data_IF_594852666762
#
_entry.id   IF_594852666762
#
_cell.length_a   1.000
_cell.length_b   1.000
_cell.length_c   1.000
_cell.angle_alpha   90.00
_cell.angle_beta   90.00
_cell.angle_gamma   90.00
#
_symmetry.space_group_name_H-M   'P 1'
#
loop_
_entity.id
_entity.type
_entity.pdbx_description
1 polymer ?
#
# COMPACT_ATOMS: atom_id res chain seq x y z
N UNK A 1 -20.60 5.31 9.96
CA UNK A 1 -19.54 4.87 9.84
C UNK A 1 -19.12 4.77 8.32
N UNK A 2 -17.78 4.86 8.32
CA UNK A 2 -17.07 4.16 7.12
C UNK A 2 -16.83 3.07 6.89
N UNK A 3 -15.72 2.59 6.22
CA UNK A 3 -15.54 1.58 5.51
C UNK A 3 -13.88 1.15 5.32
N UNK A 4 -12.97 0.27 5.62
CA UNK A 4 -11.75 0.24 5.02
C UNK A 4 -11.41 -1.17 4.67
N UNK A 5 -10.88 -1.32 3.68
CA UNK A 5 -10.03 -2.65 3.46
C UNK A 5 -8.71 -2.25 2.87
N UNK A 6 -8.32 -3.70 3.62
CA UNK A 6 -6.68 -3.68 3.14
C UNK A 6 -6.43 -4.21 1.69
N UNK A 7 -5.82 -3.21 1.08
CA UNK A 7 -5.60 -3.47 0.05
C UNK A 7 -4.39 -4.59 -0.96
N UNK A 8 -3.57 -4.06 -0.40
CA UNK A 8 -1.62 -4.78 -0.73
C UNK A 8 -0.70 -4.42 0.33
N UNK A 9 0.00 -5.63 0.06
CA UNK A 9 1.53 -5.48 0.62
C UNK A 9 2.12 -4.84 -0.89
N UNK A 10 3.17 -3.81 0.05
CA UNK A 10 4.07 -3.37 -0.99
C UNK A 10 5.45 -3.39 -0.72
N UNK A 11 5.96 -3.95 -1.67
CA UNK A 11 7.49 -3.94 -1.42
C UNK A 11 8.55 -3.04 -2.05
N UNK A 12 8.82 -1.99 -0.91
CA UNK A 12 9.51 -0.85 -1.32
C UNK A 12 11.02 -1.63 -1.63
N UNK A 13 11.27 -0.53 -2.30
CA UNK A 13 13.22 -0.81 -2.56
C UNK A 13 13.59 0.74 -3.50
N UNK A 14 15.19 0.74 -3.58
CA UNK A 14 15.87 1.91 -3.94
C UNK A 14 15.99 1.83 -5.18
N UNK A 15 15.70 3.26 -5.66
CA UNK A 15 16.08 3.15 -7.13
C UNK A 15 16.88 2.07 -8.10
N UNK A 16 18.12 1.81 -7.64
CA UNK A 16 19.71 1.01 -8.09
C UNK A 16 18.54 -0.82 -7.76
N UNK A 17 17.82 -0.74 -6.78
CA UNK A 17 17.52 -2.43 -6.95
C UNK A 17 15.81 -2.41 -7.17
N UNK A 18 15.38 -1.69 -7.81
CA UNK A 18 13.98 -2.54 -7.81
C UNK A 18 13.84 -3.31 -9.05
N UNK A 19 14.47 -3.31 -9.98
CA UNK A 19 14.69 -3.91 -11.25
C UNK A 19 15.05 -5.69 -10.55
N UNK A 20 15.57 -5.57 -10.15
CA UNK A 20 16.61 -6.93 -9.15
C UNK A 20 15.29 -7.68 -8.31
N UNK A 21 14.49 -6.73 -7.30
CA UNK A 21 13.90 -7.23 -6.16
C UNK A 21 12.49 -7.25 -7.17
N UNK A 22 11.87 -6.70 -8.46
CA UNK A 22 11.00 -6.89 -9.06
C UNK A 22 10.96 -7.89 -9.55
N UNK A 23 12.50 -8.45 -10.05
CA UNK A 23 12.31 -9.65 -10.82
C UNK A 23 12.04 -11.12 -9.67
N UNK A 24 13.01 -11.09 -8.54
CA UNK A 24 13.06 -11.85 -8.01
C UNK A 24 11.73 -12.03 -6.71
N UNK A 25 10.56 -11.40 -6.63
CA UNK A 25 9.54 -11.36 -6.19
C UNK A 25 8.44 -11.45 -7.20
N UNK A 26 8.34 -11.22 -8.35
CA UNK A 26 8.07 -11.63 -9.04
C UNK A 26 8.05 -13.66 -9.38
N UNK A 27 8.90 -13.64 -9.64
CA UNK A 27 9.12 -15.36 -9.53
C UNK A 27 9.19 -16.20 -8.35
N UNK A 28 9.63 -15.73 -7.47
CA UNK A 28 9.01 -16.19 -5.71
C UNK A 28 7.79 -16.30 -5.73
N UNK A 29 6.58 -15.18 -6.33
CA UNK A 29 5.80 -15.54 -6.02
C UNK A 29 4.51 -16.06 -7.27
N UNK A 30 5.17 -16.42 -8.07
CA UNK A 30 4.73 -17.37 -9.45
C UNK A 30 3.80 -16.27 -9.83
N UNK A 31 4.34 -14.86 -9.93
CA UNK A 31 3.40 -13.33 -10.84
C UNK A 31 4.20 -12.76 -12.02
N UNK A 32 3.39 -11.99 -12.63
CA UNK A 32 4.08 -11.31 -14.01
C UNK A 32 3.72 -10.12 -13.89
N UNK A 33 5.14 -9.20 -13.85
CA UNK A 33 5.64 -7.79 -13.59
C UNK A 33 4.52 -6.91 -14.37
N UNK A 34 3.70 -6.23 -14.04
CA UNK A 34 3.37 -5.29 -14.67
C UNK A 34 3.32 -3.98 -14.33
N UNK A 35 4.34 -3.22 -15.07
CA UNK A 35 4.86 -1.81 -15.06
C UNK A 35 3.52 -0.83 -14.60
N UNK A 36 3.57 -0.13 -13.99
CA UNK A 36 1.87 1.41 -14.02
C UNK A 36 2.58 2.36 -14.70
N UNK A 37 2.19 2.51 -16.25
CA UNK A 37 2.61 3.79 -16.75
C UNK A 37 2.58 5.10 -15.93
N UNK A 38 3.73 5.21 -15.78
CA UNK A 38 3.89 7.00 -15.27
C UNK A 38 4.12 6.84 -13.87
N UNK A 39 4.02 5.77 -13.04
CA UNK A 39 3.51 5.13 -11.81
C UNK A 39 5.16 4.76 -11.44
N UNK A 40 5.60 5.09 -9.83
CA UNK A 40 6.73 4.00 -9.43
C UNK A 40 6.55 2.64 -9.25
N UNK A 41 5.27 2.18 -9.52
CA UNK A 41 5.11 0.72 -9.35
C UNK A 41 4.93 -0.39 -10.11
N UNK A 42 4.73 -1.32 -9.81
CA UNK A 42 5.03 -2.64 -11.03
C UNK A 42 3.89 -3.19 -9.93
N UNK A 43 2.93 -3.48 -10.91
CA UNK A 43 2.23 -4.97 -9.78
C UNK A 43 2.62 -5.90 -10.09
N UNK A 44 2.58 -6.77 -9.65
CA UNK A 44 2.69 -7.85 -9.76
C UNK A 44 1.19 -9.26 -9.73
N UNK A 45 0.98 -9.73 -10.71
CA UNK A 45 -0.27 -9.90 -10.80
C UNK A 45 -0.29 -11.58 -11.00
N UNK A 46 -1.03 -12.37 -10.77
CA UNK A 46 -1.31 -13.58 -10.34
C UNK A 46 -0.56 -14.08 -9.11
N UNK A 47 0.12 -13.59 -8.24
CA UNK A 47 0.82 -14.07 -7.34
C UNK A 47 -0.37 -15.23 -6.06
N UNK A 48 0.37 -16.10 -5.76
CA UNK A 48 0.37 -16.98 -5.58
C UNK A 48 -0.53 -17.02 -3.93
N UNK A 49 -1.10 -15.71 -3.51
CA UNK A 49 -1.62 -16.06 -2.14
C UNK A 49 -2.06 -14.82 -1.97
N UNK A 50 -1.56 -13.85 -2.56
CA UNK A 50 -2.73 -12.77 -2.36
C UNK A 50 -3.14 -11.56 -3.82
N UNK A 51 -4.38 -11.14 -3.46
CA UNK A 51 -4.90 -10.77 -4.73
C UNK A 51 -4.00 -9.60 -5.54
N UNK A 52 -3.70 -8.72 -4.64
CA UNK A 52 -2.52 -7.41 -4.93
C UNK A 52 -1.56 -7.79 -4.05
N UNK A 53 -0.23 -7.34 -5.33
CA UNK A 53 1.27 -7.04 -4.57
C UNK A 53 1.86 -6.43 -5.42
N UNK A 54 2.81 -5.51 -5.75
CA UNK A 54 3.19 -4.62 -6.03
C UNK A 54 4.59 -4.29 -5.39
N UNK A 55 5.81 -4.01 -6.13
CA UNK A 55 6.73 -3.22 -6.57
C UNK A 55 7.09 -2.07 -6.03
N UNK A 56 7.19 -0.88 -5.55
CA UNK A 56 7.52 0.07 -5.81
C UNK A 56 9.19 0.65 -5.44
N UNK A 57 9.42 1.86 -6.48
CA UNK A 57 10.23 2.65 -6.24
C UNK A 57 10.38 3.54 -5.62
N UNK A 58 11.22 3.77 -4.27
CA UNK A 58 11.20 4.82 -3.38
C UNK A 58 12.14 5.90 -3.68
N UNK A 59 12.85 5.62 -4.99
CA UNK A 59 14.15 6.54 -5.37
C UNK A 59 14.98 6.65 -3.91
N UNK A 60 15.93 7.44 -4.79
CA UNK A 60 17.08 7.51 -3.38
C UNK A 60 17.85 6.23 -2.96
N UNK A 61 18.61 6.04 -1.53
CA UNK A 61 19.29 4.85 -1.34
C UNK A 61 18.41 4.66 0.31
N UNK A 62 17.37 4.72 0.25
CA UNK A 62 16.81 4.71 1.60
C UNK A 62 16.54 2.89 1.81
N UNK A 63 16.54 2.20 2.82
CA UNK A 63 16.51 0.73 2.73
C UNK A 63 15.05 0.64 2.17
N UNK A 64 15.21 -0.91 1.68
CA UNK A 64 14.26 -1.25 1.51
C UNK A 64 13.36 -1.75 2.43
N UNK A 65 11.71 -2.23 2.18
CA UNK A 65 10.76 -1.91 3.22
C UNK A 65 9.51 -2.78 2.71
N UNK A 66 8.67 -3.34 3.60
CA UNK A 66 7.28 -3.46 3.08
C UNK A 66 6.19 -2.56 3.99
N UNK A 67 5.30 -2.09 3.13
CA UNK A 67 4.38 -1.52 3.95
C UNK A 67 3.19 -2.07 3.52
N UNK A 68 1.71 -1.18 3.94
CA UNK A 68 0.57 -1.88 3.72
C UNK A 68 -0.17 -0.60 3.36
N UNK A 69 -0.99 -0.98 2.23
CA UNK A 69 -2.10 -0.25 2.13
C UNK A 69 -3.41 -0.17 2.05
N UNK A 70 -4.19 0.67 2.51
CA UNK A 70 -5.76 0.36 3.05
C UNK A 70 -6.39 1.30 2.65
N UNK A 71 -7.46 1.00 2.16
CA UNK A 71 -8.31 1.62 1.27
C UNK A 71 -9.48 2.23 2.30
N UNK A 72 -9.95 3.43 2.25
CA UNK A 72 -11.07 3.45 3.24
C UNK A 72 -11.89 4.60 2.10
N UNK A 73 -13.36 4.90 2.64
CA UNK A 73 -13.72 5.43 1.73
C UNK A 73 -14.41 7.23 2.33
N UNK A 74 -14.02 6.88 3.69
CA UNK A 74 -13.55 8.42 4.31
C UNK A 74 -12.20 9.06 4.69
N UNK A 75 -11.62 9.16 4.12
CA UNK A 75 -10.23 9.54 4.58
C UNK A 75 -10.05 10.27 6.32
N UNK A 76 -10.66 11.44 6.11
CA UNK A 76 -10.91 12.05 6.91
C UNK A 76 -11.43 11.26 8.74
N UNK A 77 -11.95 10.71 8.51
CA UNK A 77 -12.90 10.06 9.53
C UNK A 77 -11.79 8.90 9.95
N UNK A 78 -10.95 7.87 8.63
CA UNK A 78 -10.28 6.96 9.10
C UNK A 78 -9.04 7.24 9.88
N UNK A 79 -8.26 8.44 9.44
CA UNK A 79 -7.10 9.43 9.90
C UNK A 79 -7.47 9.75 11.20
N UNK A 80 -8.76 10.32 11.90
CA UNK A 80 -9.18 10.40 13.46
C UNK A 80 -9.14 9.19 14.21
N UNK A 81 -9.70 8.01 13.18
CA UNK A 81 -9.83 6.79 14.27
C UNK A 81 -8.53 6.50 14.27
N UNK A 82 -7.68 6.19 13.04
CA UNK A 82 -6.16 5.48 13.42
C UNK A 82 -5.12 6.40 14.66
N UNK A 83 -5.85 7.63 14.53
CA UNK A 83 -5.09 8.59 15.23
C UNK A 83 -5.07 7.98 16.77
N UNK A 84 -6.79 7.80 17.02
CA UNK A 84 -7.06 7.79 18.65
C UNK A 84 -6.88 6.23 19.08
N UNK A 85 -6.09 5.60 17.91
CA UNK A 85 -5.68 4.32 17.91
C UNK A 85 -3.94 4.10 18.32
N UNK A 86 -3.75 5.21 18.09
CA UNK A 86 -1.76 5.73 18.57
C UNK A 86 -1.03 6.00 17.24
N UNK A 87 -1.58 5.61 15.59
CA UNK A 87 -1.22 6.30 14.83
C UNK A 87 -1.11 7.85 14.68
N UNK A 88 0.15 8.20 14.14
CA UNK A 88 0.13 9.69 13.60
C UNK A 88 0.66 9.99 11.90
N UNK A 89 0.12 11.03 11.81
CA UNK A 89 0.04 11.33 9.90
C UNK A 89 1.61 11.64 10.00
N UNK A 90 2.40 11.57 8.92
CA UNK A 90 3.36 11.63 8.20
C UNK A 90 3.40 12.88 6.86
N UNK A 91 2.37 12.54 6.52
CA UNK A 91 1.78 13.41 5.35
C UNK A 91 0.52 12.99 4.95
N UNK A 92 0.09 14.08 4.26
CA UNK A 92 -1.19 14.38 3.66
C UNK A 92 -1.42 14.98 2.74
N UNK A 93 -1.99 14.24 1.63
CA UNK A 93 -2.88 15.08 0.55
C UNK A 93 -4.33 14.80 0.04
N UNK A 94 -4.83 15.47 -0.64
CA UNK A 94 -6.18 15.40 -1.09
C UNK A 94 -6.80 14.27 -0.66
N UNK A 95 -6.10 13.43 -1.40
CA UNK A 95 -6.84 11.99 -1.63
C UNK A 95 -6.33 10.79 -0.91
N UNK A 96 -4.87 11.07 0.01
CA UNK A 96 -4.02 9.94 0.65
C UNK A 96 -3.74 10.43 1.70
N UNK A 97 -3.48 9.76 2.54
CA UNK A 97 -2.34 10.05 3.64
C UNK A 97 -1.16 8.80 4.00
N UNK A 98 0.19 8.93 4.16
CA UNK A 98 1.20 8.27 4.56
C UNK A 98 1.24 8.51 6.10
N UNK A 99 0.97 7.26 6.80
CA UNK A 99 0.65 6.90 8.39
C UNK A 99 1.81 6.34 8.86
N UNK A 100 1.78 6.65 10.14
CA UNK A 100 3.08 5.96 11.11
C UNK A 100 2.57 5.36 12.52
N UNK A 101 2.48 3.54 12.64
CA UNK A 101 1.94 2.61 13.44
C UNK A 101 2.68 3.27 14.77
N UNK A 102 2.15 3.07 15.63
CA UNK A 102 3.15 3.30 17.02
C UNK A 102 4.52 2.47 17.50
N UNK A 103 5.07 1.52 16.54
CA UNK A 103 6.10 1.75 16.69
C UNK A 103 6.90 2.00 15.71
N UNK A 104 6.47 2.97 14.31
CA UNK A 104 7.53 3.46 13.51
C UNK A 104 7.11 2.82 12.06
N UNK A 105 6.31 1.88 11.92
CA UNK A 105 5.92 1.09 10.56
C UNK A 105 5.05 2.11 9.91
N UNK A 106 5.23 2.50 8.39
CA UNK A 106 5.01 3.39 7.68
C UNK A 106 3.97 2.05 7.13
N UNK A 107 2.48 2.98 6.92
CA UNK A 107 1.37 2.33 5.71
C UNK A 107 0.41 3.61 5.45
N UNK A 108 -0.06 3.39 4.04
CA UNK A 108 -0.71 4.36 3.30
C UNK A 108 -2.02 3.89 3.45
N UNK A 109 -3.14 5.33 3.79
CA UNK A 109 -4.64 5.72 3.45
C UNK A 109 -5.09 5.95 2.20
N UNK A 110 -5.91 5.29 1.15
CA UNK A 110 -6.28 5.46 -0.02
C UNK A 110 -7.69 5.40 -0.43
N UNK A 111 -7.96 6.26 -1.99
CA UNK A 111 -9.23 6.13 -1.48
C UNK A 111 -9.70 4.50 -2.42
N UNK A 112 -10.96 4.38 -1.98
CA UNK A 112 -11.50 2.67 -2.64
C UNK A 112 -11.47 2.71 -4.12
N UNK A 113 -10.25 2.23 -4.54
CA UNK A 113 -10.38 2.14 -6.17
C UNK A 113 -10.19 0.66 -6.94
N UNK A 114 -10.48 -0.21 -5.63
CA UNK A 114 -10.36 -1.50 -6.13
C UNK A 114 -11.67 -1.81 -6.45
N UNK A 115 -11.76 -2.64 -6.93
CA UNK A 115 -13.10 -3.58 -7.78
C UNK A 115 -13.63 -4.07 -6.37
N UNK A 116 -12.52 -4.96 -5.37
CA UNK A 116 -13.42 -5.68 -4.53
C UNK A 116 -13.50 -4.54 -3.58
N UNK A 117 -13.54 -3.90 -3.35
CA UNK A 117 -13.93 -2.66 -2.15
C UNK A 117 -15.04 -2.99 -1.64
N UNK A 118 -15.91 -2.48 -2.51
CA UNK A 118 -17.61 -2.90 -1.93
C UNK A 118 -18.26 -4.06 -1.46
N UNK A 119 -17.54 -5.12 -2.27
CA UNK A 119 -17.62 -6.54 -1.62
C UNK A 119 -16.88 -6.83 -0.10
N UNK A 120 -16.00 -6.47 0.17
CA UNK A 120 -14.72 -6.78 1.42
C UNK A 120 -14.44 -6.14 2.06
N UNK A 121 -14.71 -4.69 2.11
CA UNK A 121 -14.83 -3.39 2.98
C UNK A 121 -15.51 -4.23 4.48
N UNK A 122 -14.78 -3.18 5.54
CA UNK A 122 -15.62 -3.63 6.89
C UNK A 122 -16.13 -1.93 7.47
N UNK A 123 -17.46 -2.08 7.90
CA UNK A 123 -17.51 -1.06 8.47
C UNK A 123 -16.64 -0.43 9.89
N UNK A 124 -16.50 0.00 10.31
CA UNK A 124 -15.49 0.79 11.22
C UNK A 124 -15.72 1.93 12.06
N UNK A 125 -15.58 2.65 13.27
CA UNK A 125 -16.40 3.82 13.26
C UNK A 125 -16.88 3.87 15.16
#
# INVERSE_FOLDING_TARGET
>A
MHRIMLREVIIDAPAADIDAVTTFWSRALAATPHPIPGEPFVALRGAASLPHVATQSIGGDEAARFHLDIETDDLEAEIARLEGLGATVRTRDDDYAVMVDPVGLLFCLLPPVSQEFAARAKSVG
#
